data_IF_327963858682
#
_entry.id   IF_327963858682
#
_cell.length_a   1.000
_cell.length_b   1.000
_cell.length_c   1.000
_cell.angle_alpha   90.00
_cell.angle_beta   90.00
_cell.angle_gamma   90.00
#
_symmetry.space_group_name_H-M   'P 1'
#
loop_
_entity.id
_entity.type
_entity.pdbx_description
1 polymer ?
#
# COMPACT_ATOMS: atom_id res chain seq x y z
N UNK A 1 -5.11 14.09 1.92
CA UNK A 1 -4.52 15.05 2.86
C UNK A 1 -3.13 14.75 1.54
N UNK A 2 -2.08 15.32 0.61
CA UNK A 2 -1.27 15.23 0.28
C UNK A 2 0.05 14.46 0.55
N UNK A 3 0.25 13.20 -0.20
CA UNK A 3 1.60 12.52 0.04
C UNK A 3 2.82 13.44 -0.14
N UNK A 4 3.55 13.73 0.89
CA UNK A 4 4.58 14.88 0.72
C UNK A 4 5.56 14.32 -0.29
N UNK A 5 6.36 15.02 -1.35
CA UNK A 5 7.76 14.58 -1.96
C UNK A 5 8.90 14.16 -0.86
N UNK A 6 9.31 13.06 -1.70
CA UNK A 6 10.94 12.76 -1.01
C UNK A 6 11.59 13.43 -0.96
N UNK A 7 12.53 13.63 0.51
CA UNK A 7 13.43 14.33 0.70
C UNK A 7 14.59 14.01 -0.57
N UNK A 8 15.60 14.70 0.49
CA UNK A 8 17.28 14.87 -0.46
C UNK A 8 17.98 13.40 -0.84
N UNK A 9 16.88 12.39 0.44
CA UNK A 9 17.55 10.79 0.57
C UNK A 9 16.82 10.03 -0.50
N UNK A 10 15.73 10.93 -1.03
CA UNK A 10 14.90 9.92 -1.79
C UNK A 10 13.97 8.53 -0.83
N UNK A 11 13.53 9.48 0.26
CA UNK A 11 12.98 9.02 1.08
C UNK A 11 11.18 9.85 1.51
N UNK A 12 10.17 9.45 1.98
CA UNK A 12 9.08 10.03 2.89
C UNK A 12 9.65 10.86 3.49
N UNK A 13 9.70 11.88 3.99
CA UNK A 13 9.99 12.34 5.17
C UNK A 13 9.90 11.72 6.28
N UNK A 14 10.14 11.77 7.49
CA UNK A 14 9.25 11.56 8.79
C UNK A 14 8.23 12.26 9.04
N UNK A 15 8.37 13.42 9.06
CA UNK A 15 7.22 14.21 8.98
C UNK A 15 7.26 15.96 8.34
N UNK A 16 6.43 16.18 8.14
CA UNK A 16 5.90 17.92 7.44
C UNK A 16 5.50 18.68 8.15
N UNK A 17 6.25 19.90 8.05
CA UNK A 17 5.76 21.01 9.28
C UNK A 17 6.88 20.95 10.81
N UNK A 18 6.24 21.09 11.56
CA UNK A 18 6.83 21.17 13.53
C UNK A 18 7.21 19.36 13.27
N UNK A 19 8.58 19.66 14.27
CA UNK A 19 8.77 18.33 14.73
C UNK A 19 8.22 18.26 15.88
N UNK A 20 7.51 19.49 16.35
CA UNK A 20 7.03 19.10 17.86
C UNK A 20 5.82 18.38 18.00
N UNK A 21 5.27 18.69 16.75
CA UNK A 21 3.46 17.97 17.17
C UNK A 21 3.18 16.10 16.37
N UNK A 22 2.22 15.63 16.69
CA UNK A 22 1.63 14.39 16.09
C UNK A 22 1.29 14.80 14.39
N UNK A 23 0.73 15.97 14.13
CA UNK A 23 0.57 16.28 12.85
C UNK A 23 1.22 16.21 11.93
N UNK A 24 1.40 15.74 10.97
CA UNK A 24 2.59 15.29 9.90
C UNK A 24 3.03 14.51 10.26
N UNK A 25 3.07 13.70 10.61
CA UNK A 25 3.86 12.38 11.01
C UNK A 25 3.62 11.66 10.19
N UNK A 26 4.99 10.72 9.32
CA UNK A 26 4.37 9.83 9.16
C UNK A 26 3.49 8.44 10.02
N UNK A 27 2.82 7.32 9.43
CA UNK A 27 2.30 7.12 8.13
C UNK A 27 1.53 8.28 7.86
N UNK A 28 1.36 8.60 6.77
CA UNK A 28 0.52 9.73 5.99
C UNK A 28 -0.74 9.75 5.79
N UNK A 29 -1.87 9.92 6.53
CA UNK A 29 -2.98 9.86 6.02
C UNK A 29 -3.73 9.93 4.55
N UNK A 30 -3.86 9.06 3.82
CA UNK A 30 -4.15 9.60 2.22
C UNK A 30 -5.22 8.52 1.57
N UNK A 31 -5.70 8.72 0.58
CA UNK A 31 -6.11 7.92 -0.39
C UNK A 31 -5.80 7.22 -1.53
N UNK A 32 -6.71 6.29 -2.02
CA UNK A 32 -6.05 5.29 -2.90
C UNK A 32 -5.53 5.93 -4.55
N UNK A 33 -6.40 7.18 -4.60
CA UNK A 33 -6.54 7.79 -6.08
C UNK A 33 -4.93 8.55 -5.69
N UNK A 34 -4.93 9.76 -4.46
CA UNK A 34 -3.65 10.12 -3.97
C UNK A 34 -2.52 9.35 -4.03
N UNK A 35 -2.41 7.80 -3.49
CA UNK A 35 -1.45 7.13 -3.96
C UNK A 35 -1.10 6.42 -5.27
N UNK A 36 -2.28 6.59 -6.08
CA UNK A 36 -2.20 6.41 -7.59
C UNK A 36 -1.27 7.64 -8.78
N UNK A 37 -1.74 8.97 -7.84
CA UNK A 37 -1.39 9.90 -8.54
C UNK A 37 0.23 10.15 -8.49
N UNK A 38 0.60 9.90 -7.23
CA UNK A 38 1.84 10.18 -6.42
C UNK A 38 3.02 9.11 -6.81
N UNK A 39 2.65 7.76 -7.01
CA UNK A 39 3.67 7.14 -7.19
C UNK A 39 3.46 6.13 -8.36
N UNK A 40 2.66 6.84 -9.16
CA UNK A 40 2.71 5.82 -10.78
C UNK A 40 3.31 6.70 -11.34
N UNK A 41 4.70 7.44 -11.48
CA UNK A 41 5.04 7.86 -12.12
C UNK A 41 5.71 7.10 -13.44
N UNK A 42 5.75 6.02 -13.39
CA UNK A 42 6.54 5.02 -13.97
C UNK A 42 5.38 3.86 -14.95
N UNK A 43 6.22 3.11 -16.21
CA UNK A 43 4.81 1.92 -16.75
C UNK A 43 5.38 0.88 -15.37
N UNK A 44 6.57 1.20 -14.39
CA UNK A 44 6.98 -0.26 -14.01
C UNK A 44 5.98 0.01 -12.47
N UNK A 45 5.98 1.22 -11.91
CA UNK A 45 5.30 1.40 -10.88
C UNK A 45 3.67 1.30 -11.21
N UNK A 46 3.28 1.40 -12.03
CA UNK A 46 2.21 1.42 -12.17
C UNK A 46 1.57 -0.06 -12.04
N UNK A 47 2.33 -0.62 -13.24
CA UNK A 47 2.34 -2.57 -13.26
C UNK A 47 2.26 -2.55 -11.83
N UNK A 48 3.10 -2.48 -10.81
CA UNK A 48 2.98 -2.75 -8.96
C UNK A 48 1.72 -1.97 -8.71
N UNK A 49 1.51 -1.43 -8.49
CA UNK A 49 -0.16 -0.63 -8.79
C UNK A 49 -1.02 -1.38 -9.03
N UNK A 50 -1.52 -1.79 -10.43
CA UNK A 50 -2.38 -2.80 -10.61
C UNK A 50 -2.24 -3.82 -9.61
N UNK A 51 -1.03 -4.37 -9.44
CA UNK A 51 -1.38 -5.75 -8.73
C UNK A 51 -1.46 -5.41 -7.73
N UNK A 52 -1.67 -4.20 -6.91
CA UNK A 52 -2.17 -3.98 -5.72
C UNK A 52 -3.63 -3.30 -5.09
N UNK A 53 -3.56 -2.41 -6.56
CA UNK A 53 -5.02 -2.83 -6.74
C UNK A 53 -5.89 -4.02 -6.97
N UNK A 54 -5.75 -5.28 -7.70
CA UNK A 54 -5.87 -6.54 -7.70
C UNK A 54 -6.12 -7.39 -6.14
N UNK A 55 -5.21 -7.29 -5.68
CA UNK A 55 -4.66 -7.98 -3.78
C UNK A 55 -6.07 -6.99 -3.64
N UNK A 56 -6.32 -5.72 -3.57
CA UNK A 56 -7.39 -5.03 -2.72
C UNK A 56 -9.00 -5.81 -3.44
N UNK A 57 -8.96 -5.77 -4.41
CA UNK A 57 -10.00 -6.10 -5.04
C UNK A 57 -10.90 -8.09 -4.65
N UNK A 58 -9.04 -8.88 -4.28
CA UNK A 58 -9.60 -10.20 -3.86
C UNK A 58 -9.86 -9.42 -2.22
N UNK A 59 -9.38 -8.78 -1.40
CA UNK A 59 -9.70 -8.71 -0.31
C UNK A 59 -11.17 -7.87 0.14
N UNK A 60 -11.72 -7.72 -0.63
CA UNK A 60 -12.86 -7.68 -0.99
C UNK A 60 -13.74 -8.71 -1.20
N UNK A 61 -13.68 -9.42 -2.09
CA UNK A 61 -14.34 -10.45 -2.60
C UNK A 61 -14.98 -11.59 -1.47
N UNK A 62 -13.23 -11.52 -0.59
CA UNK A 62 -13.76 -12.59 0.41
C UNK A 62 -14.18 -12.05 1.84
N UNK A 63 -15.01 -10.65 1.65
CA UNK A 63 -15.57 -10.04 2.42
C UNK A 63 -15.09 -8.92 2.98
N UNK A 64 -13.54 -8.55 3.36
CA UNK A 64 -12.42 -8.06 3.92
C UNK A 64 -12.79 -6.52 3.29
N UNK A 65 -14.29 -5.67 4.32
CA UNK A 65 -14.56 -4.47 3.65
C UNK A 65 -13.94 -3.36 4.87
N UNK A 66 -13.65 -3.47 5.85
CA UNK A 66 -13.49 -2.48 6.73
C UNK A 66 -12.23 -2.37 7.27
N UNK A 67 -11.44 -1.39 7.26
CA UNK A 67 -9.90 -1.48 7.43
C UNK A 67 -9.01 -0.11 6.68
N UNK A 68 -7.88 -0.02 6.89
CA UNK A 68 -6.79 0.56 5.79
C UNK A 68 -5.80 -0.30 5.76
N UNK A 69 -5.13 0.61 4.64
CA UNK A 69 -3.25 -0.50 4.79
C UNK A 69 -2.51 0.49 4.87
N UNK A 70 -1.10 0.12 5.30
CA UNK A 70 0.14 0.62 5.26
C UNK A 70 1.06 0.58 3.92
N UNK A 71 1.52 1.34 3.11
CA UNK A 71 2.72 1.10 1.96
C UNK A 71 3.87 1.52 2.20
N UNK A 72 5.11 1.23 2.05
CA UNK A 72 5.79 1.22 2.36
C UNK A 72 6.98 0.00 1.56
N UNK A 73 8.15 0.11 1.87
CA UNK A 73 9.15 -0.18 1.44
C UNK A 73 10.02 0.45 0.05
N UNK A 74 10.83 -0.50 -0.64
CA UNK A 74 11.28 0.15 -1.80
C UNK A 74 9.97 1.11 -2.97
N UNK A 75 9.09 0.82 -3.17
CA UNK A 75 8.03 1.45 -3.71
C UNK A 75 7.65 2.55 -2.90
N UNK A 76 7.92 2.84 -2.02
CA UNK A 76 7.45 4.15 -0.94
C UNK A 76 8.51 5.04 -1.28
N UNK A 77 9.89 4.51 -1.79
CA UNK A 77 10.59 5.45 -1.90
C UNK A 77 11.33 5.50 -3.45
N UNK A 78 12.53 6.35 -3.69
CA UNK A 78 12.76 6.64 -5.12
C UNK A 78 13.99 5.58 -5.30
N UNK A 79 14.16 4.46 -5.45
CA UNK A 79 14.80 3.52 -6.07
C UNK A 79 15.10 3.44 -7.61
N UNK A 80 14.36 4.23 -7.83
CA UNK A 80 14.83 4.70 -9.44
C UNK A 80 16.23 5.90 -9.56
N UNK A 81 16.59 6.82 -8.58
CA UNK A 81 17.55 7.38 -8.41
C UNK A 81 18.74 6.68 -7.72
N UNK A 82 18.20 6.33 -6.51
CA UNK A 82 18.50 5.84 -5.23
C UNK A 82 19.82 4.56 -5.72
N UNK A 83 18.74 3.25 -6.43
CA UNK A 83 19.21 2.00 -6.77
C UNK A 83 19.21 1.74 -8.36
N UNK A 84 19.14 3.14 -9.39
CA UNK A 84 19.54 3.12 -10.61
C UNK A 84 18.54 1.63 -11.31
N UNK A 85 17.05 1.09 -10.38
CA UNK A 85 16.55 0.80 -10.49
C UNK A 85 14.73 0.41 -10.81
N UNK A 86 13.85 -0.38 -10.62
CA UNK A 86 12.68 0.38 -10.68
C UNK A 86 12.27 -0.75 -9.42
N UNK A 87 11.15 -0.10 -8.41
CA UNK A 87 10.75 -0.86 -7.79
C UNK A 87 10.03 -2.29 -8.45
N UNK A 88 9.91 -3.50 -7.61
CA UNK A 88 9.61 -4.61 -8.11
C UNK A 88 8.25 -5.25 -7.21
N UNK A 89 7.98 -4.55 -6.10
CA UNK A 89 6.80 -4.96 -5.38
C UNK A 89 6.12 -3.84 -4.84
N UNK A 90 5.46 -4.14 -4.06
CA UNK A 90 4.80 -3.14 -3.05
C UNK A 90 4.45 -4.15 -1.51
N UNK A 91 5.21 -3.50 -0.31
CA UNK A 91 5.24 -3.95 0.93
C UNK A 91 3.63 -3.27 1.59
N UNK A 92 2.89 -3.96 2.22
CA UNK A 92 1.73 -3.79 2.83
C UNK A 92 1.30 -4.68 3.57
N UNK A 93 1.51 -3.76 4.79
CA UNK A 93 0.56 -4.07 5.83
C UNK A 93 -1.01 -3.97 5.83
N UNK A 94 -1.97 -4.79 5.97
CA UNK A 94 -3.30 -4.66 6.08
C UNK A 94 -3.86 -4.81 7.41
N UNK A 95 -4.54 -3.56 8.26
CA UNK A 95 -5.26 -3.56 9.19
C UNK A 95 -6.69 -3.62 8.89
N UNK A 96 -7.40 -4.66 9.32
CA UNK A 96 -9.10 -4.77 9.23
C UNK A 96 -10.10 -5.67 10.32
N UNK A 97 -10.92 -5.13 10.02
CA UNK A 97 -12.26 -6.25 10.94
C UNK A 97 -12.20 -7.26 10.48
N UNK A 98 -12.35 -8.49 11.17
CA UNK A 98 -12.82 -9.45 10.71
C UNK A 98 -14.35 -9.66 9.82
N UNK A 99 -14.86 -9.84 8.79
CA UNK A 99 -16.60 -9.71 8.87
C UNK A 99 -17.05 -10.29 9.77
N UNK A 100 -18.57 -9.82 9.25
CA UNK A 100 -19.55 -10.73 10.29
C UNK A 100 -19.77 -12.03 9.85
N UNK A 101 -20.05 -12.93 10.67
CA UNK A 101 -20.17 -14.10 10.59
C UNK A 101 -19.14 -15.42 10.21
N UNK A 102 -17.91 -14.38 9.84
CA UNK A 102 -16.35 -14.99 10.01
C UNK A 102 -15.34 -14.85 11.42
N UNK A 103 -14.69 -15.77 10.92
CA UNK A 103 -13.40 -15.92 12.10
C UNK A 103 -11.99 -15.81 11.50
N UNK A 104 -10.96 -15.54 11.90
CA UNK A 104 -9.25 -15.42 11.28
C UNK A 104 -9.38 -16.78 10.21
N UNK A 105 -9.35 -17.74 11.01
CA UNK A 105 -9.51 -19.10 10.63
C UNK A 105 -10.56 -19.27 9.52
N UNK A 106 -11.59 -19.15 9.08
CA UNK A 106 -12.25 -19.59 8.27
C UNK A 106 -12.02 -18.34 6.77
N UNK A 107 -11.62 -17.07 7.17
CA UNK A 107 -10.86 -16.58 5.92
C UNK A 107 -9.50 -17.03 5.74
N UNK A 108 -8.48 -17.84 6.57
CA UNK A 108 -7.57 -18.00 6.01
C UNK A 108 -7.65 -19.27 5.17
N UNK A 109 -9.33 -20.26 5.24
CA UNK A 109 -9.17 -20.62 4.39
C UNK A 109 -10.18 -20.41 2.97
N UNK A 110 -10.73 -19.36 3.15
CA UNK A 110 -11.17 -18.48 2.30
C UNK A 110 -10.07 -18.15 0.96
N UNK A 111 -8.65 -17.69 1.90
CA UNK A 111 -7.20 -17.59 0.32
C UNK A 111 -6.77 -18.51 0.30
N UNK A 112 -7.35 -19.41 0.65
CA UNK A 112 -6.37 -20.70 0.08
C UNK A 112 -7.42 -21.82 -0.99
N UNK A 113 -8.27 -21.66 -1.28
CA UNK A 113 -9.46 -21.93 -1.96
C UNK A 113 -8.98 -21.11 -3.28
N UNK A 114 -8.92 -19.65 -3.24
CA UNK A 114 -8.71 -18.80 -4.38
C UNK A 114 -7.51 -19.16 -5.11
N UNK A 115 -6.60 -19.51 -4.17
CA UNK A 115 -5.53 -20.10 -4.95
C UNK A 115 -5.27 -21.09 -5.85
N UNK A 116 -6.26 -21.83 -6.06
CA UNK A 116 -6.46 -23.38 -7.23
C UNK A 116 -7.62 -23.05 -8.13
N UNK A 117 -7.82 -21.70 -8.55
CA UNK A 117 -7.98 -21.53 -9.84
C UNK A 117 -6.94 -21.33 -10.80
N UNK A 118 -6.81 -21.84 -11.85
CA UNK A 118 -6.08 -21.69 -12.80
C UNK A 118 -6.11 -20.18 -13.40
N UNK A 119 -5.14 -19.42 -13.55
CA UNK A 119 -5.81 -18.33 -14.76
C UNK A 119 -5.78 -18.83 -16.12
#
# INVERSE_FOLDING_TARGET
>A
MTIPNWNHQGVLPPYVGSQTGSDGRSPYPTTLVEVLEHFGTSPERCKVLRGFLDYRQELYSIGVKQGFQWVNGSFAENVEILEERPPEDVDVVTFFAVPSGESQQTLLEKTRTYSIQPQ
#
